data_IF_761943348400
#
_entry.id   IF_761943348400
#
_cell.length_a   1.000
_cell.length_b   1.000
_cell.length_c   1.000
_cell.angle_alpha   90.00
_cell.angle_beta   90.00
_cell.angle_gamma   90.00
#
_symmetry.space_group_name_H-M   'P 1'
#
loop_
_entity.id
_entity.type
_entity.pdbx_description
1 polymer ?
#
# COMPACT_ATOMS: atom_id res chain seq x y z
N UNK A 1 -51.37 25.26 11.56
CA UNK A 1 -52.58 24.04 11.17
C UNK A 1 -52.77 24.14 9.71
N UNK A 2 -52.02 22.87 9.45
CA UNK A 2 -52.64 22.00 8.01
C UNK A 2 -51.36 20.85 8.19
N UNK A 3 -51.79 19.72 8.32
CA UNK A 3 -50.88 18.42 8.04
C UNK A 3 -51.67 18.49 6.23
N UNK A 4 -50.39 18.06 5.78
CA UNK A 4 -50.45 16.55 4.35
C UNK A 4 -49.41 16.35 3.80
N UNK A 5 -48.92 15.52 3.03
CA UNK A 5 -49.52 13.95 3.47
C UNK A 5 -48.14 12.90 2.45
N UNK A 6 -47.58 12.11 3.10
CA UNK A 6 -46.58 11.50 2.47
C UNK A 6 -47.12 10.52 1.65
N UNK A 7 -46.62 10.25 0.41
CA UNK A 7 -47.24 9.15 -0.30
C UNK A 7 -45.94 8.21 -0.48
N UNK A 8 -45.87 7.09 -0.34
CA UNK A 8 -44.52 6.31 -0.62
C UNK A 8 -45.17 5.38 -1.57
N UNK A 9 -44.63 5.60 -2.61
CA UNK A 9 -45.30 3.90 -3.86
C UNK A 9 -43.71 3.92 -4.33
N UNK A 10 -44.04 1.91 -3.39
CA UNK A 10 -43.48 0.93 -3.32
C UNK A 10 -43.44 -0.18 -4.99
N UNK A 11 -42.62 -0.04 -5.54
CA UNK A 11 -42.55 -0.79 -6.72
C UNK A 11 -41.98 -1.92 -6.27
N UNK A 12 -42.27 -3.15 -5.83
CA UNK A 12 -41.71 -4.44 -5.81
C UNK A 12 -42.09 -5.39 -6.80
N UNK A 13 -40.74 -5.59 -7.70
CA UNK A 13 -40.62 -6.53 -8.79
C UNK A 13 -39.90 -7.63 -8.57
N UNK A 14 -40.24 -8.68 -8.10
CA UNK A 14 -40.34 -10.20 -7.78
C UNK A 14 -40.38 -10.73 -9.39
N UNK A 15 -39.69 -11.11 -9.97
CA UNK A 15 -39.38 -12.49 -10.77
C UNK A 15 -38.19 -13.46 -10.30
N UNK A 16 -38.66 -14.75 -9.73
CA UNK A 16 -38.52 -16.11 -10.19
C UNK A 16 -38.30 -16.84 -11.26
N UNK A 17 -37.32 -17.36 -11.81
CA UNK A 17 -37.68 -18.32 -12.41
C UNK A 17 -36.81 -19.28 -11.92
N UNK A 18 -36.70 -20.72 -12.00
CA UNK A 18 -35.91 -21.46 -11.19
C UNK A 18 -35.19 -22.20 -12.22
N UNK A 19 -33.91 -23.17 -12.17
CA UNK A 19 -33.83 -24.06 -12.47
C UNK A 19 -32.24 -24.15 -12.79
N UNK A 20 -31.17 -25.60 -12.57
CA UNK A 20 -31.80 -26.45 -11.51
C UNK A 20 -30.55 -26.69 -10.62
N UNK A 21 -30.37 -27.58 -9.61
CA UNK A 21 -29.60 -27.71 -8.58
C UNK A 21 -29.26 -28.98 -8.94
N UNK A 22 -27.63 -28.85 -8.93
CA UNK A 22 -26.63 -29.85 -8.68
C UNK A 22 -26.03 -29.46 -7.55
N UNK A 23 -25.89 -30.86 -6.73
CA UNK A 23 -25.75 -31.48 -5.72
C UNK A 23 -23.77 -32.35 -5.85
N UNK A 24 -23.34 -31.95 -4.69
CA UNK A 24 -21.98 -32.20 -4.85
C UNK A 24 -21.03 -33.33 -4.93
N UNK A 25 -19.86 -33.46 -5.94
CA UNK A 25 -19.09 -34.20 -6.34
C UNK A 25 -18.14 -33.59 -5.24
N UNK A 26 -17.33 -34.53 -3.97
CA UNK A 26 -16.42 -34.54 -3.42
C UNK A 26 -15.09 -34.63 -3.61
N UNK A 27 -13.98 -34.09 -3.37
CA UNK A 27 -12.86 -34.70 -3.45
C UNK A 27 -11.98 -34.18 -4.35
N UNK A 28 -11.46 -32.67 -4.41
CA UNK A 28 -10.12 -32.30 -4.50
C UNK A 28 -9.62 -31.26 -3.75
N UNK A 29 -9.48 -31.29 -2.07
CA UNK A 29 -8.35 -31.26 -1.89
C UNK A 29 -7.38 -29.50 -2.26
N UNK A 30 -6.72 -29.06 -1.17
CA UNK A 30 -6.90 -27.45 -1.08
C UNK A 30 -5.57 -27.19 -2.24
N UNK A 31 -5.96 -26.05 -3.40
CA UNK A 31 -4.91 -25.44 -4.08
C UNK A 31 -5.47 -24.13 -3.72
N UNK A 32 -3.71 -23.63 -3.34
CA UNK A 32 -3.64 -22.18 -3.15
C UNK A 32 -3.86 -21.35 -4.36
N UNK A 33 -4.56 -20.74 -4.51
CA UNK A 33 -4.78 -19.76 -5.40
C UNK A 33 -3.69 -18.93 -6.34
N UNK A 34 -2.85 -19.33 -6.87
CA UNK A 34 -1.90 -18.39 -7.50
C UNK A 34 -2.51 -17.41 -8.27
N UNK A 35 -1.88 -16.39 -7.26
CA UNK A 35 -1.82 -14.79 -8.41
C UNK A 35 -0.85 -15.00 -9.75
N UNK A 36 -1.28 -15.25 -10.84
CA UNK A 36 -0.92 -15.42 -11.94
C UNK A 36 -0.87 -14.31 -12.60
N UNK A 37 0.62 -13.49 -12.33
CA UNK A 37 1.78 -12.13 -13.21
C UNK A 37 2.43 -13.21 -14.31
N UNK A 38 1.53 -13.20 -15.34
CA UNK A 38 2.73 -13.72 -16.70
C UNK A 38 2.67 -12.68 -17.50
N UNK A 39 3.75 -12.60 -18.18
CA UNK A 39 4.24 -11.49 -19.19
C UNK A 39 3.81 -12.62 -20.28
N UNK A 40 3.16 -12.34 -21.32
CA UNK A 40 2.95 -12.85 -22.70
C UNK A 40 3.92 -12.43 -23.59
N UNK A 41 5.04 -14.00 -24.20
CA UNK A 41 5.93 -14.02 -24.61
C UNK A 41 5.53 -13.90 -26.41
N UNK A 42 4.18 -14.55 -27.38
CA UNK A 42 3.89 -14.14 -27.72
C UNK A 42 3.00 -12.94 -28.50
N UNK A 43 4.13 -12.32 -28.75
CA UNK A 43 3.84 -11.08 -29.89
C UNK A 43 2.82 -11.28 -30.89
N UNK A 44 1.40 -10.37 -30.57
CA UNK A 44 0.39 -10.22 -31.68
C UNK A 44 0.92 -9.42 -32.87
N UNK A 45 1.32 -9.89 -34.09
CA UNK A 45 1.39 -8.52 -35.27
C UNK A 45 0.51 -7.87 -35.30
N UNK A 46 0.92 -6.63 -35.74
CA UNK A 46 0.25 -5.68 -36.09
C UNK A 46 0.66 -4.50 -36.68
N UNK A 47 0.00 -3.01 -37.30
CA UNK A 47 0.16 -2.16 -37.68
C UNK A 47 0.89 -0.89 -37.07
N UNK A 48 1.19 -1.23 -36.17
CA UNK A 48 1.44 -0.14 -34.86
C UNK A 48 2.45 0.59 -35.30
N UNK A 49 2.42 2.35 -34.98
CA UNK A 49 3.82 2.89 -35.32
C UNK A 49 4.17 3.71 -34.08
N UNK A 50 2.84 3.61 -33.51
CA UNK A 50 3.36 4.39 -31.99
C UNK A 50 3.87 4.38 -30.72
N UNK A 51 5.24 5.15 -30.33
CA UNK A 51 5.90 4.67 -29.42
C UNK A 51 4.90 4.69 -28.04
N UNK A 52 4.66 3.87 -27.12
CA UNK A 52 3.64 3.95 -25.70
C UNK A 52 4.29 4.50 -24.38
N UNK A 53 5.62 4.65 -24.86
CA UNK A 53 6.42 4.90 -23.73
C UNK A 53 6.42 6.37 -23.87
N UNK A 54 6.48 7.08 -25.14
CA UNK A 54 6.67 8.75 -25.26
C UNK A 54 5.30 9.44 -24.59
N UNK A 55 4.59 8.35 -24.61
CA UNK A 55 3.11 8.86 -24.03
C UNK A 55 1.85 8.03 -23.37
N UNK A 56 2.27 7.49 -22.34
CA UNK A 56 1.78 6.66 -21.28
C UNK A 56 0.28 6.56 -21.20
N UNK A 57 0.06 8.22 -20.49
CA UNK A 57 -1.21 8.48 -20.48
C UNK A 57 -2.17 8.47 -21.60
N UNK A 58 -1.81 8.32 -22.52
CA UNK A 58 -2.88 7.65 -24.09
C UNK A 58 -3.10 6.71 -23.60
N UNK A 59 -2.00 5.76 -23.42
CA UNK A 59 -1.96 3.95 -23.03
C UNK A 59 -3.48 3.95 -22.77
N UNK A 60 -3.31 4.48 -21.08
CA UNK A 60 -4.81 4.22 -20.28
C UNK A 60 -6.32 4.86 -20.94
N UNK A 61 -6.12 6.22 -21.56
CA UNK A 61 -7.49 6.23 -22.25
C UNK A 61 -7.68 5.57 -23.70
N UNK A 62 -6.91 4.73 -24.15
CA UNK A 62 -7.02 3.88 -25.13
C UNK A 62 -7.78 2.68 -24.77
N UNK A 63 -6.96 1.99 -23.73
CA UNK A 63 -7.68 1.19 -22.93
C UNK A 63 -8.91 0.76 -22.57
N UNK A 64 -9.11 2.61 -22.11
CA UNK A 64 -10.62 2.93 -21.67
C UNK A 64 -11.82 3.23 -22.26
N UNK A 65 -11.26 4.02 -23.64
CA UNK A 65 -11.89 3.79 -24.79
C UNK A 65 -12.89 2.72 -25.70
N UNK A 66 -11.75 1.51 -25.61
CA UNK A 66 -11.91 0.38 -26.07
C UNK A 66 -12.65 -0.78 -25.34
N UNK A 67 -12.47 -0.63 -23.93
CA UNK A 67 -13.15 -1.22 -23.17
C UNK A 67 -12.26 -2.40 -22.53
N UNK A 68 -11.16 -2.16 -22.14
CA UNK A 68 -10.43 -3.26 -22.58
C UNK A 68 -9.39 -3.43 -20.78
N UNK A 69 -10.17 -4.08 -20.12
CA UNK A 69 -10.33 -4.36 -18.57
C UNK A 69 -8.64 -4.56 -18.46
N UNK A 70 -8.25 -3.37 -17.64
CA UNK A 70 -6.57 -3.68 -17.11
C UNK A 70 -6.41 -3.48 -15.83
N UNK A 71 -4.99 -3.71 -15.25
CA UNK A 71 -4.71 -3.83 -14.18
C UNK A 71 -3.29 -2.10 -14.14
N UNK A 72 -3.87 -1.34 -15.02
CA UNK A 72 -2.47 -0.11 -15.15
C UNK A 72 -1.82 -0.56 -15.87
N UNK A 73 -0.99 0.59 -15.99
CA UNK A 73 0.74 0.14 -16.95
C UNK A 73 1.76 0.73 -16.02
N UNK A 74 2.72 -0.10 -16.73
CA UNK A 74 4.08 0.65 -15.47
C UNK A 74 4.94 0.73 -16.83
N UNK A 75 6.39 0.90 -16.69
CA UNK A 75 7.90 1.53 -17.19
C UNK A 75 8.45 0.37 -16.70
N UNK A 76 9.30 -0.53 -17.46
CA UNK A 76 10.41 -1.35 -17.02
C UNK A 76 11.06 -1.76 -18.06
N UNK A 77 12.50 -1.85 -17.73
CA UNK A 77 13.75 -1.71 -19.23
C UNK A 77 13.52 -0.98 -20.29
N UNK A 78 12.88 -0.13 -20.57
CA UNK A 78 12.67 1.26 -21.40
C UNK A 78 11.44 0.47 -22.40
N UNK A 79 10.31 -0.64 -21.67
CA UNK A 79 9.38 -1.01 -22.20
C UNK A 79 8.16 -0.38 -21.89
N UNK A 80 7.03 0.13 -21.91
CA UNK A 80 5.95 -0.44 -21.08
C UNK A 80 5.17 -1.65 -21.45
N UNK A 81 4.92 -1.99 -19.77
CA UNK A 81 4.03 -3.30 -19.58
C UNK A 81 2.73 -2.71 -19.16
N UNK A 82 1.62 -3.39 -19.80
CA UNK A 82 0.28 -3.58 -20.21
C UNK A 82 -0.55 -4.37 -19.38
N UNK A 83 -0.70 -4.31 -17.93
CA UNK A 83 -1.75 -5.61 -17.35
C UNK A 83 -2.91 -5.09 -17.97
N UNK A 84 -3.09 -6.52 -18.21
CA UNK A 84 -4.52 -7.47 -19.34
C UNK A 84 -5.11 -8.03 -18.19
N UNK A 85 -6.81 -7.60 -18.02
CA UNK A 85 -7.49 -8.75 -17.14
C UNK A 85 -8.24 -9.09 -18.21
N UNK A 86 -8.29 -10.77 -17.88
CA UNK A 86 -8.84 -11.57 -18.99
C UNK A 86 -8.86 -11.34 -20.82
N UNK A 87 -6.76 -11.34 -20.86
CA UNK A 87 -6.91 -10.58 -22.22
C UNK A 87 -7.18 -11.35 -22.98
N UNK A 88 -8.26 -10.89 -24.09
CA UNK A 88 -9.05 -11.24 -25.25
C UNK A 88 -7.98 -11.17 -26.97
N UNK A 89 -8.36 -12.15 -27.72
CA UNK A 89 -7.41 -12.08 -29.13
C UNK A 89 -7.59 -10.16 -29.92
N UNK A 90 -9.11 -10.25 -29.37
CA UNK A 90 -8.99 -8.38 -30.38
C UNK A 90 -8.76 -7.34 -29.66
N UNK A 91 -8.76 -7.52 -28.00
CA UNK A 91 -7.98 -6.41 -27.24
C UNK A 91 -6.58 -6.28 -27.27
N UNK A 92 -6.11 -7.49 -27.96
CA UNK A 92 -4.89 -7.83 -27.92
C UNK A 92 -4.55 -7.07 -29.51
N UNK A 93 -5.22 -7.31 -30.30
CA UNK A 93 -4.54 -6.92 -31.78
C UNK A 93 -5.18 -5.57 -32.16
N UNK A 94 -6.03 -4.82 -31.31
CA UNK A 94 -6.12 -3.46 -30.96
C UNK A 94 -5.01 -2.65 -30.55
N UNK A 95 -4.10 -3.14 -29.63
CA UNK A 95 -2.95 -2.80 -29.22
C UNK A 95 -1.34 -3.15 -29.94
N UNK A 96 -1.76 -4.35 -30.72
CA UNK A 96 -0.90 -4.34 -32.03
C UNK A 96 -1.08 -3.65 -32.98
N UNK A 97 -2.32 -3.11 -33.24
CA UNK A 97 -2.22 -2.22 -34.29
C UNK A 97 -2.17 -0.96 -34.50
N UNK A 98 -2.47 -0.61 -32.82
CA UNK A 98 -1.94 0.76 -32.65
C UNK A 98 -0.27 1.30 -32.11
N UNK A 99 -0.03 -0.15 -31.48
CA UNK A 99 1.67 0.48 -30.79
C UNK A 99 2.83 -0.50 -31.47
N UNK A 100 3.94 0.46 -31.16
CA UNK A 100 5.02 -0.24 -32.29
C UNK A 100 5.23 -1.78 -31.42
N UNK A 101 5.50 -2.40 -32.53
CA UNK A 101 6.05 -3.36 -31.39
C UNK A 101 7.49 -3.25 -31.18
N UNK A 102 7.91 -4.26 -29.97
CA UNK A 102 8.90 -4.20 -29.48
C UNK A 102 9.19 -2.68 -28.41
N UNK A 103 7.98 -2.13 -28.24
CA UNK A 103 8.05 -0.88 -27.17
C UNK A 103 7.55 -1.33 -25.97
N UNK A 104 6.57 -2.61 -26.51
CA UNK A 104 5.70 -2.60 -24.95
C UNK A 104 5.60 -4.63 -24.71
N UNK A 105 4.89 -4.76 -24.06
CA UNK A 105 4.40 -6.39 -22.94
C UNK A 105 3.55 -5.96 -23.05
N UNK A 106 2.44 -7.00 -23.07
CA UNK A 106 1.48 -7.40 -22.46
C UNK A 106 1.70 -8.17 -21.32
N UNK A 107 1.02 -7.93 -19.88
CA UNK A 107 0.82 -8.99 -18.94
C UNK A 107 -0.09 -9.05 -17.87
N UNK A 108 -0.67 -10.58 -18.86
CA UNK A 108 -1.84 -10.93 -17.66
C UNK A 108 -2.25 -10.91 -15.97
N UNK A 109 -3.25 -10.38 -15.78
CA UNK A 109 -2.98 -10.19 -14.20
C UNK A 109 -4.60 -10.49 -14.04
N UNK A 110 -4.80 -10.50 -12.76
CA UNK A 110 -5.86 -11.19 -11.80
C UNK A 110 -6.74 -10.16 -11.90
N UNK A 111 -6.73 -8.81 -11.25
CA UNK A 111 -7.37 -7.79 -10.75
C UNK A 111 -7.05 -6.67 -11.89
N UNK A 112 -8.14 -6.33 -11.65
CA UNK A 112 -8.74 -4.19 -12.60
C UNK A 112 -8.01 -3.46 -11.45
N UNK A 113 -7.44 -2.53 -12.16
CA UNK A 113 -6.88 -0.86 -11.06
C UNK A 113 -8.10 -1.07 -10.61
N UNK A 114 -9.34 -0.45 -10.91
CA UNK A 114 -10.50 0.01 -10.07
C UNK A 114 -10.98 -0.58 -8.90
N UNK A 115 -10.73 -2.26 -8.94
CA UNK A 115 -10.63 -3.54 -7.88
C UNK A 115 -9.50 -3.11 -6.83
N UNK A 116 -8.39 -2.89 -7.23
CA UNK A 116 -7.28 -2.83 -6.11
C UNK A 116 -7.65 -0.94 -5.96
N UNK A 117 -8.32 -0.04 -6.43
CA UNK A 117 -8.56 1.43 -5.85
C UNK A 117 -9.31 1.39 -4.72
N UNK A 118 -10.68 0.67 -5.67
CA UNK A 118 -11.55 0.25 -4.21
C UNK A 118 -11.88 -0.34 -3.56
N UNK A 119 -10.44 -1.63 -3.19
CA UNK A 119 -10.17 -2.08 -1.61
C UNK A 119 -9.30 -1.34 -1.43
N UNK A 120 -8.50 -0.25 -1.78
CA UNK A 120 -7.01 0.31 -1.34
C UNK A 120 -8.12 1.86 -0.36
N UNK A 121 -9.70 2.48 -0.97
CA UNK A 121 -10.30 3.15 -0.39
C UNK A 121 -10.89 2.75 0.83
N UNK A 122 -11.03 1.52 1.03
CA UNK A 122 -11.25 0.67 2.48
C UNK A 122 -10.22 0.39 3.26
N UNK A 123 -9.37 0.84 3.55
CA UNK A 123 -7.82 1.23 4.13
C UNK A 123 -7.58 2.73 4.08
N UNK A 124 -8.41 3.67 3.68
CA UNK A 124 -8.53 5.16 3.47
C UNK A 124 -8.57 5.95 5.15
N UNK A 125 -8.87 5.16 6.04
CA UNK A 125 -9.50 5.58 7.22
C UNK A 125 -8.35 5.52 8.12
N UNK A 126 -8.42 6.92 8.81
CA UNK A 126 -7.08 7.38 9.50
C UNK A 126 -6.81 6.92 10.81
N UNK A 127 -8.39 6.82 11.67
CA UNK A 127 -8.31 5.81 12.36
C UNK A 127 -7.59 4.61 12.45
N UNK A 128 -7.97 3.58 11.26
CA UNK A 128 -7.12 2.49 11.05
C UNK A 128 -5.97 2.06 11.20
N UNK A 129 -5.80 3.11 10.25
CA UNK A 129 -3.85 3.54 10.41
C UNK A 129 -3.37 2.88 11.59
N UNK A 130 -3.89 4.64 12.83
CA UNK A 130 -3.19 4.90 14.28
C UNK A 130 -3.14 3.77 14.87
N UNK A 131 -4.69 2.91 14.53
CA UNK A 131 -5.46 2.05 15.74
C UNK A 131 -4.22 0.89 15.27
N UNK A 132 -4.40 0.12 14.26
CA UNK A 132 -3.12 -0.69 13.35
C UNK A 132 -1.65 -0.87 13.31
N UNK A 133 -1.45 0.38 13.76
CA UNK A 133 0.02 0.79 13.88
C UNK A 133 0.39 0.50 12.55
N UNK A 134 -0.32 0.85 11.32
CA UNK A 134 0.10 1.21 9.88
C UNK A 134 0.86 2.18 9.79
N UNK A 135 1.59 1.45 8.48
CA UNK A 135 2.97 2.86 8.18
C UNK A 135 2.39 3.31 6.52
N UNK A 136 1.93 2.35 5.76
CA UNK A 136 1.47 2.97 4.18
C UNK A 136 0.24 2.01 3.92
N UNK A 137 0.26 1.98 2.93
CA UNK A 137 -0.90 1.13 1.86
C UNK A 137 -0.78 2.19 0.11
N UNK A 138 -0.19 1.12 -0.71
CA UNK A 138 -0.26 1.92 -2.22
C UNK A 138 -0.37 0.34 -2.94
N UNK A 139 -0.84 0.74 -3.99
CA UNK A 139 -1.24 -0.32 -5.01
C UNK A 139 0.41 -0.33 -6.13
N UNK A 140 0.81 -1.90 -6.06
CA UNK A 140 1.95 -2.71 -6.70
C UNK A 140 1.43 -2.98 -8.05
N UNK A 141 1.54 -1.96 -8.80
CA UNK A 141 1.21 -2.74 -9.95
C UNK A 141 2.00 -3.48 -10.91
N UNK A 142 2.67 -3.74 -10.38
CA UNK A 142 3.44 -4.75 -11.20
C UNK A 142 3.03 -6.09 -10.37
N UNK A 143 3.16 -6.37 -9.36
CA UNK A 143 2.65 -7.41 -8.05
C UNK A 143 0.79 -7.69 -8.46
N UNK A 144 0.30 -6.60 -9.21
CA UNK A 144 -1.40 -6.70 -9.29
C UNK A 144 -1.94 -7.03 -7.64
N UNK A 145 -1.32 -5.89 -6.59
CA UNK A 145 -1.67 -5.89 -5.18
C UNK A 145 -1.71 -4.71 -4.73
N UNK A 146 -2.40 -4.72 -3.89
CA UNK A 146 -2.12 -3.55 -2.68
C UNK A 146 -1.39 -3.85 -1.46
N UNK A 147 0.21 -3.29 -1.57
CA UNK A 147 1.32 -3.30 -0.53
C UNK A 147 0.73 -2.76 0.87
N UNK A 148 0.81 -3.45 2.14
CA UNK A 148 0.34 -2.80 3.52
C UNK A 148 1.45 -2.88 3.92
N UNK A 149 2.12 -1.87 4.75
CA UNK A 149 3.47 -2.03 5.77
C UNK A 149 3.37 -1.61 6.59
N UNK A 150 3.77 -2.38 7.98
CA UNK A 150 3.45 -2.13 8.75
C UNK A 150 4.43 -2.92 9.60
N UNK A 151 5.24 -2.23 10.81
CA UNK A 151 5.95 -3.70 11.85
C UNK A 151 5.79 -4.81 12.70
N UNK A 152 6.36 -5.60 12.73
CA UNK A 152 6.60 -7.29 12.94
C UNK A 152 5.47 -7.38 14.09
N UNK A 153 5.50 -5.88 15.05
CA UNK A 153 4.49 -5.62 16.47
C UNK A 153 3.03 -6.00 15.95
N UNK A 154 2.78 -5.15 14.91
CA UNK A 154 1.63 -5.13 14.58
C UNK A 154 0.85 -6.67 13.90
N UNK A 155 1.90 -7.22 13.71
CA UNK A 155 1.11 -8.20 12.62
C UNK A 155 -0.16 -9.19 12.76
N UNK A 156 0.35 -9.45 13.84
CA UNK A 156 -0.77 -10.41 14.79
C UNK A 156 -2.41 -9.68 15.08
N UNK A 157 -2.38 -8.13 15.25
CA UNK A 157 -3.63 -7.75 15.51
C UNK A 157 -3.94 -6.84 13.85
N UNK A 158 -3.06 -6.70 13.15
CA UNK A 158 -3.46 -5.83 12.32
C UNK A 158 -3.59 -6.67 10.80
N UNK A 159 -3.48 -7.76 10.69
CA UNK A 159 -3.86 -9.04 9.26
C UNK A 159 -5.44 -9.74 9.67
N UNK A 160 -5.33 -9.82 10.88
CA UNK A 160 -7.39 -10.05 11.01
C UNK A 160 -7.56 -9.26 11.02
N UNK A 161 -7.87 -8.06 11.06
CA UNK A 161 -8.47 -6.76 11.01
C UNK A 161 -8.98 -6.21 9.68
N UNK A 162 -8.03 -6.08 9.16
CA UNK A 162 -7.49 -5.55 7.62
C UNK A 162 -8.27 -6.89 6.86
N UNK A 163 -8.37 -7.70 6.74
CA UNK A 163 -8.38 -9.10 5.99
C UNK A 163 -9.71 -9.20 6.07
N UNK A 164 -10.84 -8.95 7.35
CA UNK A 164 -12.60 -8.86 7.39
C UNK A 164 -12.66 -7.60 6.92
N UNK A 165 -11.98 -6.36 6.08
CA UNK A 165 -12.41 -4.97 5.79
C UNK A 165 -12.06 -5.12 3.60
N UNK A 166 -10.98 -6.28 3.48
CA UNK A 166 -10.79 -6.44 2.09
C UNK A 166 -10.46 -7.88 2.04
N UNK A 167 -10.34 -8.44 0.52
CA UNK A 167 -10.36 -9.83 0.20
C UNK A 167 -8.51 -9.63 0.25
N UNK A 168 -8.06 -11.18 1.26
CA UNK A 168 -6.52 -11.52 1.43
C UNK A 168 -6.11 -11.62 0.19
N UNK A 169 -6.65 -12.04 -1.03
CA UNK A 169 -5.93 -12.16 -2.26
C UNK A 169 -5.98 -10.94 -3.14
N UNK A 170 -6.24 -9.48 -2.71
CA UNK A 170 -5.91 -8.55 -2.69
C UNK A 170 -4.61 -7.70 -2.03
N UNK A 171 -3.94 -8.02 -1.35
CA UNK A 171 -2.93 -7.78 0.00
C UNK A 171 -1.68 -8.78 -0.61
N UNK A 172 -1.03 -7.77 -0.41
CA UNK A 172 0.62 -8.35 0.12
C UNK A 172 1.03 -7.47 1.33
N UNK A 173 1.60 -8.01 2.24
CA UNK A 173 2.20 -7.38 3.76
C UNK A 173 3.82 -7.33 3.54
N UNK A 174 3.96 -6.31 3.82
CA UNK A 174 5.71 -5.80 3.91
C UNK A 174 5.70 -5.13 5.55
N UNK A 175 6.15 -6.19 5.86
CA UNK A 175 6.09 -6.38 7.49
C UNK A 175 7.71 -6.27 8.01
N UNK A 176 8.18 -4.92 8.18
CA UNK A 176 9.31 -4.38 8.77
C UNK A 176 9.59 -5.13 10.34
N UNK A 177 10.77 -5.63 9.99
CA UNK A 177 11.33 -6.05 11.27
C UNK A 177 12.09 -4.99 12.13
N UNK A 178 12.07 -4.77 13.71
CA UNK A 178 13.16 -3.81 14.19
C UNK A 178 14.43 -4.05 13.79
N UNK A 179 15.28 -3.26 13.11
CA UNK A 179 16.75 -2.94 12.92
C UNK A 179 17.52 -3.67 14.26
N UNK A 180 18.57 -4.15 14.12
CA UNK A 180 19.45 -4.94 15.04
C UNK A 180 20.01 -3.05 15.36
N UNK A 181 20.77 -2.46 14.43
CA UNK A 181 20.70 -1.37 14.51
C UNK A 181 20.10 0.03 14.50
N UNK A 182 20.01 0.87 15.62
CA UNK A 182 19.55 2.16 14.71
C UNK A 182 19.93 3.08 14.06
N UNK A 183 19.03 3.56 13.46
CA UNK A 183 19.01 4.35 12.55
C UNK A 183 19.02 5.78 12.52
N UNK A 184 19.26 6.41 14.10
CA UNK A 184 20.21 7.56 14.39
C UNK A 184 20.81 7.29 15.68
N UNK A 185 21.86 8.02 15.98
CA UNK A 185 22.46 8.01 17.21
C UNK A 185 23.10 9.42 17.63
N UNK A 186 22.12 9.86 18.69
CA UNK A 186 22.56 11.53 19.10
C UNK A 186 21.93 11.58 20.20
N UNK A 187 21.98 13.49 20.21
CA UNK A 187 21.50 13.73 21.92
C UNK A 187 20.28 14.57 21.70
N UNK A 188 19.27 14.65 22.38
CA UNK A 188 18.38 15.25 22.55
C UNK A 188 18.89 17.06 22.73
N UNK A 189 18.19 17.82 21.63
CA UNK A 189 18.71 19.02 21.46
C UNK A 189 17.60 20.05 22.13
N UNK A 190 16.39 19.37 22.03
CA UNK A 190 14.72 20.31 22.12
C UNK A 190 14.09 19.00 21.96
N UNK A 191 13.22 19.53 23.43
CA UNK A 191 12.01 18.53 23.39
C UNK A 191 10.59 19.66 23.41
N UNK A 192 9.65 19.28 22.66
CA UNK A 192 8.36 19.84 22.34
C UNK A 192 7.53 19.09 22.97
N UNK A 193 6.57 19.49 24.09
CA UNK A 193 5.80 18.55 24.55
C UNK A 193 4.42 18.67 24.28
N UNK A 194 4.21 19.62 23.07
CA UNK A 194 2.93 19.97 22.93
C UNK A 194 2.66 19.36 21.39
N UNK A 195 3.89 19.26 20.86
CA UNK A 195 3.77 18.21 19.66
C UNK A 195 4.35 16.76 19.77
N UNK A 196 4.26 16.75 20.80
CA UNK A 196 5.16 15.00 21.53
C UNK A 196 5.86 14.82 20.74
N UNK A 197 7.41 15.53 20.70
CA UNK A 197 8.39 15.15 19.76
C UNK A 197 9.60 15.59 20.36
N UNK A 198 10.84 15.17 19.74
CA UNK A 198 12.12 15.63 20.15
C UNK A 198 13.23 16.31 18.91
N UNK A 199 13.34 17.06 19.06
CA UNK A 199 14.76 17.37 17.82
C UNK A 199 16.48 16.70 18.20
N UNK A 200 17.07 15.99 17.74
CA UNK A 200 18.05 15.27 17.96
C UNK A 200 19.13 16.18 16.74
N UNK A 201 20.02 16.27 17.61
CA UNK A 201 21.69 16.15 16.93
C UNK A 201 22.29 14.93 16.99
N UNK A 202 21.97 14.53 15.68
CA UNK A 202 22.75 13.24 14.84
C UNK A 202 24.49 12.99 15.84
N UNK A 203 25.13 12.15 16.03
CA UNK A 203 26.80 12.22 15.95
C UNK A 203 27.26 12.68 14.68
N UNK A 204 28.22 13.31 14.97
CA UNK A 204 29.54 13.95 13.77
C UNK A 204 28.38 14.92 13.06
N UNK A 205 27.27 15.46 13.33
CA UNK A 205 26.75 16.67 13.00
C UNK A 205 26.85 18.24 13.73
N UNK A 206 26.80 19.19 13.13
CA UNK A 206 27.46 20.27 13.73
C UNK A 206 25.79 20.94 13.97
N UNK A 207 24.54 20.83 13.22
CA UNK A 207 23.74 21.29 13.63
C UNK A 207 22.51 20.22 14.19
N UNK A 208 21.37 20.37 14.54
CA UNK A 208 20.12 19.46 14.69
C UNK A 208 19.57 18.47 13.67
N UNK A 209 19.33 17.49 13.57
CA UNK A 209 19.16 17.06 12.07
C UNK A 209 17.58 16.23 11.74
N UNK A 210 17.19 16.02 12.71
CA UNK A 210 15.98 15.40 12.73
C UNK A 210 14.92 15.47 13.93
N UNK A 211 14.06 16.35 13.71
CA UNK A 211 11.93 15.83 14.66
C UNK A 211 12.17 14.32 14.62
N UNK A 212 12.19 14.19 15.39
CA UNK A 212 11.27 12.71 16.16
C UNK A 212 9.79 12.69 16.63
N UNK A 213 8.75 12.37 15.89
CA UNK A 213 7.37 12.12 17.04
C UNK A 213 7.24 10.94 16.99
N UNK A 214 6.30 11.26 18.45
CA UNK A 214 5.77 9.83 19.14
C UNK A 214 4.42 9.72 19.00
N UNK A 215 3.82 8.15 19.17
CA UNK A 215 2.64 8.11 18.97
C UNK A 215 2.42 6.91 20.07
N UNK A 216 1.23 6.19 20.19
CA UNK A 216 0.65 5.38 21.78
C UNK A 216 1.69 3.77 21.51
N UNK A 217 2.51 3.50 20.10
CA UNK A 217 2.92 2.47 19.62
C UNK A 217 4.39 2.68 19.39
N UNK A 218 5.14 3.87 19.86
CA UNK A 218 6.61 4.14 20.29
C UNK A 218 7.02 3.58 21.67
N UNK A 219 8.01 2.27 21.20
CA UNK A 219 8.53 1.78 22.05
C UNK A 219 9.82 2.99 23.05
N UNK A 220 9.66 3.05 23.83
CA UNK A 220 10.71 3.62 24.96
C UNK A 220 11.32 2.86 25.69
N UNK A 221 12.40 2.84 25.62
CA UNK A 221 13.05 2.21 27.06
C UNK A 221 14.74 2.75 27.49
N UNK A 222 14.86 2.52 28.37
CA UNK A 222 16.46 2.80 28.66
C UNK A 222 17.69 1.81 28.28
N UNK A 223 18.41 2.11 29.03
CA UNK A 223 20.23 1.45 28.82
C UNK A 223 19.71 -0.51 29.28
N UNK A 224 18.73 -0.64 29.84
CA UNK A 224 18.78 -1.73 30.58
C UNK A 224 17.44 -2.54 29.93
N UNK A 225 16.80 -1.88 28.94
CA UNK A 225 15.88 -2.19 28.39
C UNK A 225 14.02 -2.21 28.99
N UNK A 226 14.08 -1.12 30.32
CA UNK A 226 13.30 -0.78 31.25
C UNK A 226 12.67 -0.01 30.37
N UNK A 227 11.36 -0.08 30.79
CA UNK A 227 9.82 0.86 29.98
C UNK A 227 10.20 2.36 30.30
N UNK A 228 10.11 3.42 29.21
CA UNK A 228 10.80 4.90 29.59
C UNK A 228 9.30 5.41 29.19
N UNK A 229 8.52 6.62 29.51
CA UNK A 229 8.15 7.64 29.27
C UNK A 229 8.76 8.71 28.31
N UNK A 230 7.65 9.55 27.97
CA UNK A 230 8.04 10.71 27.04
C UNK A 230 8.64 11.74 27.68
N UNK A 231 7.83 11.83 29.46
CA UNK A 231 7.95 12.72 30.37
C UNK A 231 9.61 12.47 31.34
N UNK A 232 10.27 11.68 31.03
CA UNK A 232 11.93 10.84 31.30
C UNK A 232 12.42 11.17 30.36
N UNK A 233 12.11 12.19 29.33
CA UNK A 233 13.42 12.52 28.38
C UNK A 233 13.72 13.91 29.03
N UNK A 234 15.12 14.22 28.59
CA UNK A 234 15.99 15.23 28.56
C UNK A 234 16.71 15.91 28.14
N UNK A 235 16.92 17.05 27.68
CA UNK A 235 17.58 17.58 26.70
C UNK A 235 18.87 17.38 27.58
N UNK A 236 19.89 17.50 26.38
CA UNK A 236 20.99 16.57 26.71
C UNK A 236 21.17 15.16 26.65
N UNK A 237 20.21 14.69 26.92
CA UNK A 237 20.61 12.99 27.02
C UNK A 237 20.50 12.58 25.81
N UNK A 238 21.69 11.44 25.89
CA UNK A 238 21.71 10.63 24.58
C UNK A 238 20.78 9.40 24.43
N UNK A 239 20.70 9.30 23.10
CA UNK A 239 19.24 8.50 21.90
C UNK A 239 20.28 7.30 21.24
N UNK A 240 19.13 6.10 21.09
CA UNK A 240 19.43 5.86 20.10
C UNK A 240 17.49 5.77 19.52
N UNK A 241 17.06 5.68 18.42
CA UNK A 241 16.47 5.89 17.71
C UNK A 241 16.49 5.39 16.52
N UNK A 242 15.18 4.09 16.36
CA UNK A 242 14.45 3.48 15.19
C UNK A 242 13.38 4.32 15.31
N UNK A 243 13.36 4.05 13.22
CA UNK A 243 12.45 5.21 12.68
C UNK A 243 11.00 4.29 12.42
N UNK A 244 10.18 4.82 12.49
CA UNK A 244 9.19 4.08 11.62
C UNK A 244 8.61 4.65 10.32
N UNK A 245 8.19 3.71 9.82
CA UNK A 245 8.28 4.24 7.99
C UNK A 245 9.33 5.02 7.17
N UNK A 246 9.01 6.28 6.60
CA UNK A 246 9.76 6.98 5.77
C UNK A 246 9.80 8.16 6.51
N UNK A 247 11.17 9.01 6.06
CA UNK A 247 11.61 10.21 6.52
C UNK A 247 11.34 11.74 6.08
N UNK A 248 10.74 12.31 6.08
CA UNK A 248 10.25 13.29 4.96
C UNK A 248 11.38 14.23 4.79
N UNK A 249 11.11 14.93 3.38
CA UNK A 249 12.44 15.59 2.88
C UNK A 249 12.33 17.20 3.16
N UNK A 250 12.64 17.18 4.48
CA UNK A 250 12.89 18.33 4.96
C UNK A 250 13.83 18.91 5.92
N UNK A 251 14.28 20.28 6.27
CA UNK A 251 15.63 20.62 7.23
C UNK A 251 14.81 20.98 8.28
N UNK A 252 15.22 21.13 9.55
CA UNK A 252 15.39 19.09 10.30
C UNK A 252 14.52 18.28 9.24
N UNK A 253 15.25 16.98 9.21
CA UNK A 253 14.05 15.74 8.72
C UNK A 253 13.06 15.66 9.89
N UNK A 254 11.84 15.03 9.05
CA UNK A 254 10.91 14.98 10.07
C UNK A 254 10.51 13.17 9.89
N UNK A 255 10.68 12.20 11.20
CA UNK A 255 10.54 11.11 10.73
C UNK A 255 9.11 10.21 12.37
N UNK A 256 8.72 9.72 12.38
CA UNK A 256 8.58 8.97 13.60
C UNK A 256 8.99 7.92 14.13
N UNK A 257 8.87 7.70 15.31
CA UNK A 257 9.70 6.88 16.31
C UNK A 257 8.70 5.17 16.56
N UNK A 258 10.03 4.72 15.57
CA UNK A 258 9.72 3.57 16.22
C UNK A 258 9.67 2.74 17.69
N UNK A 259 11.15 3.05 17.81
CA UNK A 259 12.04 2.69 19.05
C UNK A 259 12.75 4.15 19.61
N UNK A 260 12.94 4.22 20.71
CA UNK A 260 13.67 5.13 21.33
C UNK A 260 14.17 3.95 23.03
N UNK A 261 15.73 4.40 22.44
CA UNK A 261 16.63 3.84 24.46
C UNK A 261 17.16 4.83 24.51
N UNK A 262 17.19 5.54 25.03
CA UNK A 262 18.32 6.44 26.39
C UNK A 262 19.39 5.58 26.64
N UNK A 263 20.53 6.20 26.28
CA UNK A 263 22.13 5.46 26.89
C UNK A 263 22.44 6.80 28.05
N UNK A 264 22.92 5.68 28.80
CA UNK A 264 23.16 5.95 30.24
C UNK A 264 24.29 6.38 29.25
N UNK A 265 24.91 8.26 29.85
CA UNK A 265 25.95 8.42 30.51
C UNK A 265 26.80 7.72 31.29
N UNK A 266 27.98 6.86 30.72
CA UNK A 266 29.23 6.22 31.43
C UNK A 266 30.28 7.49 32.02
#
# INVERSE_FOLDING_TARGET
MKRMTITVLLAVLLLTGCGPRMEPSDNVQGGNDNNIVQVTDNEVKGSGTIDPVSEPGEVRGFLQDHQIANGDIYLKDGLLYINLVKPTENGEKLLADRYKSGTYKTVRVTHSIEELQAAQDKLGDQDLFSRLNLYSTSIDVIKNKITISMPDSSEAEAKPEIEKLIDPNLIEYDIQKLSETPDVVGTISKIDNESHRILVLEEGKTEPSYWFSFNDHSEMVDSTGGSVTFDDLKEKGKVRVWINGAVMDSFPGQAGTRRLELVTSN
#
